data_IF_695432756506
#
_entry.id   IF_695432756506
#
_cell.length_a   1.000
_cell.length_b   1.000
_cell.length_c   1.000
_cell.angle_alpha   90.00
_cell.angle_beta   90.00
_cell.angle_gamma   90.00
#
_symmetry.space_group_name_H-M   'P 1'
#
loop_
_entity.id
_entity.type
_entity.pdbx_description
1 polymer ?
#
# COMPACT_ATOMS: atom_id res chain seq x y z
N UNK A 1 70.80 22.53 -29.45
CA UNK A 1 69.49 23.54 -28.89
C UNK A 1 68.55 21.86 -28.21
N UNK A 2 68.45 21.80 -26.52
CA UNK A 2 67.58 21.91 -25.76
C UNK A 2 66.92 20.72 -26.36
N UNK A 3 66.97 19.20 -25.52
CA UNK A 3 65.62 19.44 -24.02
C UNK A 3 65.65 18.05 -23.36
N UNK A 4 66.71 18.06 -22.22
CA UNK A 4 66.76 17.58 -21.23
C UNK A 4 66.67 17.76 -19.84
N UNK A 5 65.44 18.29 -19.51
CA UNK A 5 65.07 19.14 -18.49
C UNK A 5 63.76 18.91 -17.95
N UNK A 6 62.76 18.41 -18.13
CA UNK A 6 61.49 18.29 -17.71
C UNK A 6 61.35 17.09 -16.77
N UNK A 7 62.21 15.98 -16.70
CA UNK A 7 62.00 14.93 -15.58
C UNK A 7 62.50 14.83 -14.67
N UNK A 8 63.35 16.10 -13.52
CA UNK A 8 63.52 16.11 -12.69
C UNK A 8 63.11 17.16 -11.92
N UNK A 9 61.82 18.14 -11.84
CA UNK A 9 61.34 18.93 -11.47
C UNK A 9 60.05 18.70 -10.73
N UNK A 10 59.27 17.47 -10.96
CA UNK A 10 58.05 16.96 -10.63
C UNK A 10 58.08 15.95 -9.35
N UNK A 11 59.43 15.23 -8.72
CA UNK A 11 60.17 14.34 -8.08
C UNK A 11 60.45 15.32 -6.84
N UNK A 12 60.74 16.18 -6.72
CA UNK A 12 60.99 17.13 -5.54
C UNK A 12 59.82 17.69 -4.64
N UNK A 13 59.02 17.63 -5.14
CA UNK A 13 57.53 18.30 -4.64
C UNK A 13 56.88 17.52 -3.81
N UNK A 14 56.88 15.76 -3.93
CA UNK A 14 56.56 15.10 -3.30
C UNK A 14 57.06 14.29 -1.82
N UNK A 15 58.19 15.18 -1.67
CA UNK A 15 59.19 14.24 -0.73
C UNK A 15 59.25 15.21 0.62
N UNK A 16 57.94 16.37 0.60
CA UNK A 16 58.15 18.00 1.64
C UNK A 16 56.93 17.82 2.49
N UNK A 17 55.99 16.46 2.59
CA UNK A 17 54.70 16.50 3.32
C UNK A 17 55.26 15.52 4.75
N UNK A 18 56.75 16.14 5.80
CA UNK A 18 56.99 15.63 6.71
C UNK A 18 55.36 16.03 7.75
N UNK A 19 55.51 14.55 8.14
CA UNK A 19 55.10 14.68 9.75
C UNK A 19 54.28 15.53 10.61
N UNK A 20 53.04 15.60 10.60
CA UNK A 20 51.81 16.06 11.24
C UNK A 20 51.13 15.03 12.10
N UNK A 21 51.07 15.34 13.14
CA UNK A 21 50.00 14.42 14.29
C UNK A 21 49.71 13.09 14.07
N UNK A 22 50.21 12.46 14.73
CA UNK A 22 49.75 10.86 15.17
C UNK A 22 48.52 11.06 16.14
N UNK A 23 47.81 12.58 16.50
CA UNK A 23 46.59 12.72 16.83
C UNK A 23 45.52 12.29 15.88
N UNK A 24 45.31 12.72 15.20
CA UNK A 24 44.35 12.21 13.42
C UNK A 24 44.31 11.22 13.17
N UNK A 25 45.24 10.05 13.68
CA UNK A 25 44.80 8.84 13.42
C UNK A 25 43.96 7.72 14.54
N UNK A 26 44.24 8.65 15.78
CA UNK A 26 43.50 8.18 17.19
C UNK A 26 42.24 8.69 17.26
N UNK A 27 41.77 10.08 16.55
CA UNK A 27 40.61 10.29 16.42
C UNK A 27 39.38 9.81 15.24
N UNK A 28 40.30 9.88 14.01
CA UNK A 28 39.51 8.75 13.30
C UNK A 28 39.05 7.41 13.49
N UNK A 29 39.81 6.70 14.56
CA UNK A 29 39.53 5.53 14.64
C UNK A 29 38.23 5.32 16.02
N UNK A 30 38.36 6.60 17.02
CA UNK A 30 37.10 6.62 17.99
C UNK A 30 36.25 7.01 17.44
N UNK A 31 35.70 7.81 16.09
CA UNK A 31 34.85 8.26 14.95
C UNK A 31 33.99 7.25 14.86
N UNK A 32 35.26 6.04 13.58
CA UNK A 32 34.45 4.73 13.70
C UNK A 32 34.20 3.94 14.42
N UNK A 33 34.56 3.86 16.05
CA UNK A 33 33.88 2.82 17.08
C UNK A 33 32.69 3.44 17.51
N UNK A 34 32.59 4.66 17.25
CA UNK A 34 31.31 5.65 17.71
C UNK A 34 30.27 5.42 17.05
N UNK A 35 30.29 4.83 15.27
CA UNK A 35 29.37 4.46 14.49
C UNK A 35 28.88 3.26 14.70
N UNK A 36 29.13 2.16 15.27
CA UNK A 36 28.76 0.98 15.51
C UNK A 36 28.53 1.00 17.38
N UNK A 37 27.64 2.13 17.55
CA UNK A 37 26.65 1.98 18.51
C UNK A 37 25.27 2.08 18.09
N UNK A 38 25.18 0.91 17.22
CA UNK A 38 23.68 0.06 16.97
C UNK A 38 23.18 -0.50 18.55
N UNK A 39 22.72 0.22 18.52
CA UNK A 39 21.81 -0.21 19.95
C UNK A 39 21.09 -1.61 19.23
N UNK A 40 21.47 -3.11 19.45
CA UNK A 40 21.54 -4.49 19.83
C UNK A 40 19.68 -3.97 20.41
N UNK A 41 19.02 -4.23 19.64
CA UNK A 41 17.46 -4.02 20.18
C UNK A 41 17.63 -5.71 20.13
N UNK A 42 17.54 -6.33 21.27
CA UNK A 42 17.22 -7.14 21.85
C UNK A 42 15.89 -7.98 21.36
N UNK A 43 15.50 -9.05 20.40
CA UNK A 43 14.28 -8.71 20.39
C UNK A 43 14.04 -10.34 21.49
N UNK A 44 13.48 -10.38 22.20
CA UNK A 44 12.63 -12.14 23.00
C UNK A 44 11.96 -12.81 21.83
N UNK A 45 11.77 -13.79 22.52
CA UNK A 45 11.57 -15.26 21.83
C UNK A 45 10.31 -16.03 22.14
N UNK A 46 9.14 -15.96 21.81
CA UNK A 46 8.15 -16.55 22.42
C UNK A 46 7.75 -17.88 21.29
N UNK A 47 7.17 -18.94 21.98
CA UNK A 47 7.12 -20.11 21.10
C UNK A 47 5.58 -20.54 20.96
N UNK A 48 4.90 -20.58 20.03
CA UNK A 48 3.53 -20.93 19.54
C UNK A 48 3.40 -22.59 19.59
N UNK A 49 2.26 -23.10 19.39
CA UNK A 49 1.98 -24.19 18.82
C UNK A 49 1.06 -24.19 18.31
N UNK A 50 1.13 -25.33 16.45
CA UNK A 50 -0.60 -24.20 15.69
C UNK A 50 -0.05 -26.30 15.30
N UNK A 51 -1.06 -27.06 15.41
CA UNK A 51 -1.29 -28.66 15.11
C UNK A 51 0.22 -29.34 15.47
N UNK A 52 0.77 -29.14 16.41
CA UNK A 52 2.05 -30.03 16.89
C UNK A 52 2.88 -29.45 16.48
N UNK A 53 3.13 -28.22 15.83
CA UNK A 53 4.17 -27.76 15.21
C UNK A 53 4.44 -26.80 16.45
N UNK A 54 5.46 -26.47 16.33
CA UNK A 54 6.34 -25.02 17.36
C UNK A 54 6.86 -24.42 16.52
N UNK A 55 6.54 -22.82 16.48
CA UNK A 55 6.76 -21.69 15.79
C UNK A 55 7.56 -20.77 16.53
N UNK A 56 8.47 -20.07 16.64
CA UNK A 56 9.27 -18.90 17.27
C UNK A 56 8.81 -18.18 16.63
N UNK A 57 8.64 -16.69 17.79
CA UNK A 57 8.27 -15.51 16.90
C UNK A 57 8.83 -14.27 17.95
N UNK A 58 9.78 -13.56 16.76
CA UNK A 58 10.46 -12.59 17.76
C UNK A 58 9.77 -11.38 18.09
N UNK A 59 9.69 -10.64 19.22
CA UNK A 59 9.36 -9.46 19.87
C UNK A 59 10.02 -8.28 20.38
N UNK A 60 9.50 -7.10 20.84
CA UNK A 60 10.54 -6.30 21.47
C UNK A 60 8.90 -5.68 22.30
N UNK A 61 9.09 -5.56 23.64
CA UNK A 61 8.47 -4.72 24.63
C UNK A 61 8.91 -3.56 25.17
N UNK A 62 8.14 -2.10 24.99
CA UNK A 62 8.13 -1.30 26.40
C UNK A 62 7.07 -0.80 26.79
N UNK A 63 7.67 -0.71 28.21
CA UNK A 63 6.25 -0.69 29.36
C UNK A 63 5.06 -1.66 29.20
N UNK A 64 5.82 -3.08 28.96
CA UNK A 64 4.86 -4.17 29.26
C UNK A 64 5.74 -5.52 29.35
N UNK A 65 5.22 -6.54 29.80
CA UNK A 65 5.58 -7.80 29.37
C UNK A 65 4.58 -8.99 28.74
N UNK A 66 5.22 -9.90 28.01
CA UNK A 66 4.05 -11.04 27.53
C UNK A 66 4.91 -12.13 28.25
N UNK A 67 4.04 -12.93 28.43
CA UNK A 67 4.24 -14.43 29.54
C UNK A 67 3.44 -15.69 28.97
N UNK A 68 2.45 -15.57 28.01
CA UNK A 68 2.10 -16.85 26.88
C UNK A 68 1.79 -16.07 25.82
N UNK A 69 1.96 -16.90 24.58
CA UNK A 69 0.85 -16.98 22.92
C UNK A 69 0.38 -18.39 23.14
N UNK A 70 -1.13 -18.32 22.82
CA UNK A 70 -2.26 -19.41 22.30
C UNK A 70 -2.06 -19.47 20.67
N UNK A 71 -2.69 -20.17 20.28
CA UNK A 71 -3.17 -20.07 18.69
C UNK A 71 -4.32 -21.04 18.61
N UNK A 72 -5.52 -19.88 18.13
CA UNK A 72 -6.43 -20.57 17.65
C UNK A 72 -7.05 -21.07 16.08
N UNK A 73 -6.55 -22.19 15.78
CA UNK A 73 -6.34 -22.61 14.43
C UNK A 73 -8.41 -22.45 13.93
N UNK A 74 -9.48 -22.59 14.52
CA UNK A 74 -10.80 -22.41 14.09
C UNK A 74 -10.89 -20.97 13.66
N UNK A 75 -10.12 -19.85 14.25
CA UNK A 75 -10.22 -18.81 13.77
C UNK A 75 -8.69 -18.10 13.75
N UNK A 76 -7.60 -18.65 13.03
CA UNK A 76 -6.50 -18.61 12.37
C UNK A 76 -5.91 -17.06 13.28
N UNK A 77 -6.09 -17.35 14.57
CA UNK A 77 -5.52 -16.00 15.69
C UNK A 77 -4.35 -16.39 16.27
N UNK A 78 -3.36 -15.28 16.79
CA UNK A 78 -2.37 -15.92 17.74
C UNK A 78 -3.34 -14.96 19.08
N UNK A 79 -3.03 -15.14 19.97
CA UNK A 79 -3.57 -14.72 21.45
C UNK A 79 -2.30 -14.70 22.67
N UNK A 80 -2.02 -13.42 22.93
CA UNK A 80 -1.06 -13.43 23.50
C UNK A 80 -1.67 -12.81 25.12
N UNK A 81 -0.80 -13.11 25.86
CA UNK A 81 -0.99 -12.95 27.14
C UNK A 81 -0.19 -11.73 27.42
N UNK A 82 -0.59 -10.76 27.93
CA UNK A 82 0.42 -9.64 28.15
C UNK A 82 0.12 -9.01 29.49
N UNK A 83 1.24 -8.35 29.97
CA UNK A 83 1.24 -7.47 31.64
C UNK A 83 1.38 -5.61 31.06
N UNK A 84 0.34 -4.86 31.29
CA UNK A 84 0.62 -3.25 30.33
C UNK A 84 1.04 -2.78 31.21
N UNK A 85 2.02 -2.42 31.80
CA UNK A 85 1.95 -1.43 33.26
C UNK A 85 2.18 0.13 32.68
N UNK A 86 2.96 0.62 31.84
CA UNK A 86 2.80 1.94 30.85
C UNK A 86 1.18 2.51 30.13
N UNK A 87 1.26 3.42 29.62
CA UNK A 87 0.26 4.08 28.78
C UNK A 87 1.04 4.99 27.60
N UNK A 88 1.11 4.88 26.57
CA UNK A 88 1.09 3.21 26.05
C UNK A 88 2.34 2.42 26.23
N UNK A 89 2.27 1.52 26.55
CA UNK A 89 2.77 -0.18 26.34
C UNK A 89 2.89 -0.12 24.77
N UNK A 90 4.11 -0.61 24.11
CA UNK A 90 4.42 -0.74 22.77
C UNK A 90 4.54 -2.47 22.84
N UNK A 91 4.28 -3.10 21.96
CA UNK A 91 4.53 -4.34 21.33
C UNK A 91 4.97 -4.65 20.00
N UNK A 92 6.23 -4.66 19.73
CA UNK A 92 6.64 -4.84 18.43
C UNK A 92 6.48 -6.34 17.90
N UNK A 93 6.22 -6.70 16.94
CA UNK A 93 6.32 -8.37 16.79
C UNK A 93 6.18 -8.91 15.53
N UNK A 94 7.24 -10.05 15.04
CA UNK A 94 7.63 -9.86 13.76
C UNK A 94 6.83 -11.55 13.49
N UNK A 95 6.77 -11.14 12.78
CA UNK A 95 5.94 -12.77 11.98
C UNK A 95 6.95 -13.15 10.51
N UNK A 96 6.77 -14.74 10.39
CA UNK A 96 7.15 -15.25 9.71
C UNK A 96 6.01 -15.66 8.86
N UNK A 97 5.82 -14.74 6.99
CA UNK A 97 5.09 -15.30 6.39
C UNK A 97 4.36 -16.29 6.13
N UNK A 98 5.60 -17.61 5.94
CA UNK A 98 5.24 -19.07 5.79
C UNK A 98 4.55 -19.14 7.27
N UNK A 99 4.60 -18.92 8.53
CA UNK A 99 4.15 -19.60 9.36
C UNK A 99 2.66 -18.76 10.00
N UNK A 100 2.51 -17.24 9.62
CA UNK A 100 1.31 -16.30 10.33
C UNK A 100 0.98 -15.43 9.18
N UNK A 101 0.37 -15.16 8.32
CA UNK A 101 -0.29 -13.87 7.44
C UNK A 101 -1.67 -13.47 7.33
N UNK A 102 -1.49 -12.23 6.82
CA UNK A 102 -2.87 -12.26 6.36
C UNK A 102 -3.36 -11.70 5.01
N UNK A 103 -3.97 -12.37 4.25
CA UNK A 103 -3.88 -12.38 2.70
C UNK A 103 -5.20 -12.77 2.39
N UNK A 104 -5.32 -11.26 1.52
CA UNK A 104 -7.01 -12.22 0.66
C UNK A 104 -6.60 -11.98 -0.90
N UNK A 105 -7.17 -12.56 -1.37
CA UNK A 105 -7.24 -12.90 -3.20
C UNK A 105 -5.62 -12.98 -3.28
N UNK A 106 -4.51 -13.35 -2.97
CA UNK A 106 -2.97 -13.34 -3.21
C UNK A 106 -2.32 -12.01 -3.08
N UNK A 107 -2.98 -10.95 -2.43
CA UNK A 107 -2.19 -10.22 -2.25
C UNK A 107 -2.60 -9.40 -0.55
N UNK A 108 -1.43 -8.81 0.02
CA UNK A 108 -1.43 -8.91 1.73
C UNK A 108 -2.66 -7.73 1.53
N UNK A 109 -3.35 -8.62 2.88
CA UNK A 109 -4.24 -7.89 4.13
C UNK A 109 -4.15 -7.65 5.18
N UNK A 110 -4.64 -7.01 5.51
CA UNK A 110 -4.37 -6.02 6.77
C UNK A 110 -4.26 -7.47 8.14
N UNK A 111 -3.48 -7.22 9.29
CA UNK A 111 -4.42 -8.14 10.31
C UNK A 111 -5.22 -7.28 11.23
N UNK A 112 -6.39 -8.25 11.86
CA UNK A 112 -6.78 -7.73 12.98
C UNK A 112 -6.90 -7.87 14.20
N UNK A 113 -6.51 -6.68 15.04
CA UNK A 113 -6.09 -6.69 16.41
C UNK A 113 -6.76 -6.40 17.32
N UNK A 114 -6.78 -6.61 18.16
CA UNK A 114 -8.01 -7.12 19.29
C UNK A 114 -7.03 -6.98 20.45
N UNK A 115 -7.65 -5.94 21.91
CA UNK A 115 -6.53 -5.41 23.32
C UNK A 115 -7.73 -5.90 23.88
N UNK A 116 -8.18 -6.84 24.96
CA UNK A 116 -8.91 -6.95 25.46
C UNK A 116 -11.14 -6.89 24.86
N UNK A 117 -10.38 -7.16 23.21
CA UNK A 117 -11.84 -7.00 22.69
C UNK A 117 -12.09 -5.96 22.36
N UNK A 118 -11.12 -4.57 22.54
CA UNK A 118 -11.35 -3.44 21.31
C UNK A 118 -9.90 -3.08 20.76
N UNK A 119 -10.21 -2.23 19.32
CA UNK A 119 -9.14 -2.08 18.42
C UNK A 119 -8.28 -1.15 18.97
N UNK A 120 -6.92 -1.41 19.15
CA UNK A 120 -5.89 -0.70 19.39
C UNK A 120 -5.06 0.30 18.62
N UNK A 121 -4.38 0.98 18.49
CA UNK A 121 -3.31 1.92 17.54
C UNK A 121 -2.29 0.68 17.26
N UNK A 122 -2.13 0.34 15.59
CA UNK A 122 -1.16 -0.55 15.37
C UNK A 122 -0.92 -0.04 14.34
N UNK A 123 0.55 -0.22 13.65
CA UNK A 123 0.68 -0.14 12.58
C UNK A 123 1.91 -1.21 11.32
N UNK A 124 2.11 -1.47 10.57
CA UNK A 124 2.99 -2.05 10.32
C UNK A 124 4.33 -1.39 9.98
N UNK A 125 5.21 -2.05 10.63
CA UNK A 125 6.36 -1.20 10.51
C UNK A 125 7.37 -1.43 9.65
N UNK A 126 7.54 -2.82 9.19
CA UNK A 126 8.42 -3.50 7.88
C UNK A 126 7.76 -4.61 7.55
N UNK A 127 7.60 -4.26 6.33
CA UNK A 127 7.14 -5.99 5.50
C UNK A 127 7.55 -6.23 4.45
N UNK A 128 8.26 -7.30 3.66
CA UNK A 128 9.14 -8.13 3.44
C UNK A 128 8.21 -9.24 2.60
N UNK A 129 8.84 -9.95 1.93
CA UNK A 129 8.23 -11.13 1.14
C UNK A 129 8.23 -12.44 2.25
N UNK A 130 9.33 -12.21 3.45
CA UNK A 130 9.25 -13.52 4.28
C UNK A 130 8.61 -12.84 5.51
N UNK A 131 8.58 -11.71 6.10
CA UNK A 131 7.99 -11.18 6.99
C UNK A 131 7.61 -10.01 7.16
N UNK A 132 6.50 -9.83 8.14
CA UNK A 132 5.79 -8.78 8.54
C UNK A 132 5.99 -8.40 9.68
N UNK A 133 6.21 -7.21 10.64
CA UNK A 133 6.54 -6.58 11.67
C UNK A 133 5.30 -5.61 12.03
N UNK A 134 4.47 -5.83 12.75
CA UNK A 134 3.21 -5.13 13.62
C UNK A 134 4.09 -4.32 15.19
N UNK A 135 3.84 -3.27 15.27
CA UNK A 135 3.86 -2.25 15.86
C UNK A 135 2.46 -1.53 16.73
N UNK A 136 2.39 -2.08 17.78
CA UNK A 136 1.14 -2.21 18.78
C UNK A 136 0.81 -1.59 19.77
N UNK A 137 0.12 -0.52 19.76
CA UNK A 137 0.38 0.66 21.50
C UNK A 137 -0.61 0.13 22.30
N UNK A 138 -0.68 -0.45 23.13
CA UNK A 138 -1.71 -1.08 24.38
C UNK A 138 -1.73 -0.21 25.33
N UNK A 139 -2.98 0.09 25.96
CA UNK A 139 -3.15 0.72 27.26
C UNK A 139 -2.97 0.40 28.43
N UNK A 140 -2.98 1.41 29.61
CA UNK A 140 -2.49 0.04 30.80
C UNK A 140 -3.54 -0.54 31.19
N UNK A 141 -3.17 -1.69 31.73
CA UNK A 141 -3.82 -2.56 32.41
C UNK A 141 -4.57 -3.65 31.14
N UNK A 142 -4.14 -3.66 30.09
CA UNK A 142 -4.34 -4.55 28.85
C UNK A 142 -3.94 -6.18 29.08
N UNK A 143 -4.47 -7.09 29.50
CA UNK A 143 -4.05 -8.19 29.49
C UNK A 143 -4.06 -9.35 28.20
N UNK A 144 -4.84 -9.14 27.22
CA UNK A 144 -4.84 -10.11 26.09
C UNK A 144 -5.13 -9.14 25.09
N UNK A 145 -3.89 -9.84 24.26
CA UNK A 145 -3.73 -9.18 22.25
C UNK A 145 -4.11 -10.25 21.63
N UNK A 146 -5.25 -10.62 20.92
CA UNK A 146 -5.55 -11.34 19.90
C UNK A 146 -5.41 -10.76 18.43
N UNK A 147 -4.12 -11.14 17.73
CA UNK A 147 -4.00 -11.32 16.23
C UNK A 147 -4.66 -11.84 15.29
N UNK A 148 -5.28 -11.19 14.39
CA UNK A 148 -6.38 -12.44 13.46
C UNK A 148 -5.85 -12.26 12.66
N UNK A 149 -5.11 -13.41 11.60
CA UNK A 149 -5.05 -13.54 10.31
C UNK A 149 -5.81 -14.32 9.18
N UNK A 150 -5.34 -14.81 8.36
CA UNK A 150 -5.72 -15.40 7.22
C UNK A 150 -5.19 -16.91 6.82
N UNK A 151 -3.90 -17.05 7.32
CA UNK A 151 -2.90 -18.10 6.88
C UNK A 151 -2.26 -18.55 8.11
N UNK A 152 -2.05 -19.77 8.45
CA UNK A 152 -1.46 -20.39 9.55
C UNK A 152 -0.64 -21.66 8.75
N UNK A 153 0.69 -21.64 8.80
CA UNK A 153 1.33 -23.04 7.99
C UNK A 153 1.84 -22.89 6.57
N UNK A 154 1.84 -21.97 5.95
CA UNK A 154 2.01 -22.81 4.16
C UNK A 154 3.39 -23.34 4.10
N UNK A 155 2.72 -24.66 3.73
CA UNK A 155 4.42 -24.86 3.17
C UNK A 155 4.40 -24.28 2.03
N UNK A 156 5.57 -23.56 2.01
CA UNK A 156 6.24 -22.89 0.96
C UNK A 156 7.17 -24.44 0.41
N UNK A 157 6.54 -25.03 -0.74
CA UNK A 157 7.82 -25.65 -1.41
C UNK A 157 8.76 -24.96 -1.54
N UNK A 158 9.99 -25.47 -0.44
CA UNK A 158 11.33 -24.67 -0.75
C UNK A 158 11.54 -25.11 -2.20
N UNK A 159 11.43 -23.99 -2.99
CA UNK A 159 12.82 -23.77 -4.44
C UNK A 159 13.73 -23.34 -3.60
N UNK A 160 14.52 -23.96 -3.32
CA UNK A 160 16.24 -23.72 -2.71
C UNK A 160 16.27 -21.99 -2.48
N UNK A 161 16.02 -21.36 -1.31
CA UNK A 161 17.04 -20.63 -1.40
C UNK A 161 18.43 -20.78 -1.07
N UNK A 162 19.19 -20.34 -2.61
CA UNK A 162 20.75 -20.59 -2.99
C UNK A 162 20.87 -18.76 -2.35
N UNK A 163 22.29 -18.82 -1.60
CA UNK A 163 22.87 -17.28 -0.83
C UNK A 163 23.19 -16.43 -1.72
N UNK A 164 23.28 -15.34 -1.07
CA UNK A 164 23.52 -14.16 -1.72
C UNK A 164 25.04 -13.99 -2.37
N UNK A 165 24.89 -13.09 -3.49
CA UNK A 165 25.77 -12.25 -4.34
C UNK A 165 27.21 -13.17 -5.53
N UNK A 166 25.69 -13.27 -6.29
CA UNK A 166 26.30 -13.70 -7.73
C UNK A 166 25.54 -13.11 -8.92
N UNK A 167 26.39 -12.04 -10.05
CA UNK A 167 25.43 -11.37 -10.75
C UNK A 167 23.78 -12.02 -11.16
N UNK A 168 22.72 -11.09 -11.17
CA UNK A 168 21.37 -11.30 -11.54
C UNK A 168 21.29 -11.61 -13.24
N UNK A 169 21.17 -13.10 -13.43
CA UNK A 169 20.56 -13.62 -14.49
C UNK A 169 19.24 -13.19 -14.69
N UNK A 170 18.43 -12.82 -15.57
CA UNK A 170 17.09 -12.03 -15.90
C UNK A 170 16.11 -13.17 -15.57
N UNK A 171 15.13 -13.23 -14.61
CA UNK A 171 14.17 -13.79 -14.44
C UNK A 171 13.37 -13.68 -15.69
N UNK A 172 12.57 -14.47 -16.56
CA UNK A 172 12.22 -14.83 -17.45
C UNK A 172 10.69 -14.39 -17.68
N UNK A 173 10.32 -13.58 -18.40
CA UNK A 173 9.34 -12.86 -18.79
C UNK A 173 8.04 -14.03 -18.93
N UNK A 174 6.88 -13.97 -18.17
CA UNK A 174 5.24 -14.15 -18.44
C UNK A 174 4.74 -14.09 -19.68
N UNK A 175 4.63 -14.85 -20.91
CA UNK A 175 3.91 -14.16 -21.54
C UNK A 175 2.86 -15.45 -22.12
N UNK A 176 1.57 -14.98 -22.23
CA UNK A 176 1.36 -13.56 -22.31
C UNK A 176 1.33 -12.96 -20.60
N UNK A 177 1.51 -11.63 -20.55
CA UNK A 177 1.48 -11.23 -19.20
C UNK A 177 0.07 -11.30 -18.48
N UNK A 178 0.25 -11.20 -17.24
CA UNK A 178 -0.83 -11.90 -16.09
C UNK A 178 -2.06 -10.87 -16.47
N UNK A 179 -2.40 -10.04 -16.57
CA UNK A 179 -3.42 -9.13 -16.97
C UNK A 179 -4.04 -9.36 -18.08
N UNK A 180 -3.55 -9.77 -19.14
CA UNK A 180 -4.45 -10.25 -20.24
C UNK A 180 -4.59 -11.81 -19.85
N UNK A 181 -6.15 -11.93 -20.44
CA UNK A 181 -7.09 -12.87 -20.25
C UNK A 181 -6.90 -13.43 -22.15
N UNK A 182 -6.45 -14.69 -21.40
CA UNK A 182 -5.68 -15.29 -23.08
C UNK A 182 -7.25 -15.84 -24.43
N UNK A 183 -8.53 -15.37 -23.57
CA UNK A 183 -10.13 -15.90 -24.10
C UNK A 183 -9.95 -14.89 -24.67
N UNK A 184 -9.94 -13.47 -24.82
CA UNK A 184 -9.99 -12.37 -25.15
C UNK A 184 -9.34 -11.91 -26.41
N UNK A 185 -10.07 -11.34 -27.24
CA UNK A 185 -9.05 -10.91 -28.56
C UNK A 185 -8.10 -9.82 -28.23
N UNK A 186 -6.75 -9.57 -28.87
CA UNK A 186 -5.98 -8.53 -28.46
C UNK A 186 -6.67 -7.49 -29.07
N UNK A 187 -7.12 -7.77 -29.99
CA UNK A 187 -7.35 -6.09 -30.63
C UNK A 187 -8.01 -5.19 -29.32
N UNK A 188 -8.92 -6.03 -27.60
CA UNK A 188 -9.66 -5.50 -26.79
C UNK A 188 -8.45 -4.65 -25.84
N UNK A 189 -7.29 -5.29 -26.04
CA UNK A 189 -6.41 -4.75 -25.07
C UNK A 189 -5.43 -3.37 -25.61
N UNK A 190 -5.15 -3.70 -27.22
CA UNK A 190 -4.71 -3.07 -27.82
C UNK A 190 -5.51 -1.39 -27.89
N UNK A 191 -6.90 -1.71 -28.32
CA UNK A 191 -8.15 -0.52 -28.25
C UNK A 191 -7.79 0.47 -26.60
N UNK A 192 -7.75 -0.07 -25.70
CA UNK A 192 -7.44 0.65 -24.13
C UNK A 192 -5.99 1.23 -24.26
N UNK A 193 -4.82 0.49 -24.80
CA UNK A 193 -3.97 1.29 -24.59
C UNK A 193 -3.88 2.55 -25.36
N UNK A 194 -4.36 2.47 -26.75
CA UNK A 194 -4.47 3.30 -27.24
C UNK A 194 -5.23 4.45 -27.13
N UNK A 195 -6.20 4.78 -26.77
CA UNK A 195 -7.40 5.16 -26.26
C UNK A 195 -7.70 5.70 -24.83
N UNK A 196 -6.69 4.73 -23.72
CA UNK A 196 -7.11 5.46 -22.80
C UNK A 196 -5.94 6.07 -22.00
N UNK A 197 -5.41 6.56 -21.83
CA UNK A 197 -4.07 7.19 -21.07
C UNK A 197 -3.82 6.93 -19.77
N UNK A 198 -4.87 6.71 -19.36
CA UNK A 198 -4.31 5.79 -17.67
C UNK A 198 -4.30 4.69 -17.91
N UNK A 199 -4.96 3.47 -18.84
CA UNK A 199 -4.73 2.21 -19.13
C UNK A 199 -2.72 2.16 -19.48
N UNK A 200 -3.14 3.29 -20.54
CA UNK A 200 -1.38 3.48 -20.80
C UNK A 200 -0.19 3.36 -19.86
N UNK A 201 -0.55 4.70 -19.05
CA UNK A 201 0.45 5.09 -17.71
C UNK A 201 0.65 3.56 -16.88
N UNK A 202 -0.89 3.34 -16.52
CA UNK A 202 -0.86 2.05 -15.29
C UNK A 202 0.31 1.00 -16.00
N UNK A 203 0.02 0.37 -17.56
CA UNK A 203 0.79 -0.60 -18.10
C UNK A 203 2.20 -0.55 -17.85
N UNK A 204 2.42 0.83 -18.47
CA UNK A 204 4.34 1.54 -18.35
C UNK A 204 4.64 1.29 -17.16
N UNK A 205 3.75 1.58 -15.66
CA UNK A 205 4.12 1.73 -14.41
C UNK A 205 4.72 0.35 -14.33
N UNK A 206 2.92 -0.44 -14.15
CA UNK A 206 3.38 -1.85 -13.91
C UNK A 206 3.98 -2.87 -14.35
N UNK A 207 4.22 -2.75 -15.67
CA UNK A 207 4.81 -3.76 -16.57
C UNK A 207 6.00 -3.31 -17.90
N UNK A 208 6.81 -2.44 -17.07
CA UNK A 208 7.93 -1.75 -17.09
C UNK A 208 8.72 -2.19 -17.80
N UNK A 209 9.23 -3.64 -17.76
CA UNK A 209 9.60 -4.41 -18.52
C UNK A 209 9.02 -5.06 -19.72
N UNK A 210 8.07 -4.77 -19.91
CA UNK A 210 7.83 -5.91 -21.59
C UNK A 210 7.17 -4.88 -22.03
N UNK A 211 7.66 -4.67 -23.49
CA UNK A 211 6.76 -3.81 -24.28
C UNK A 211 5.35 -4.35 -24.16
N UNK A 212 4.16 -3.75 -25.01
CA UNK A 212 3.01 -3.94 -24.93
C UNK A 212 2.61 -5.35 -26.00
N UNK A 213 3.74 -5.26 -26.84
CA UNK A 213 3.18 -6.77 -28.22
C UNK A 213 3.73 -7.74 -27.18
N UNK A 214 4.60 -7.85 -26.40
CA UNK A 214 5.20 -9.25 -26.08
C UNK A 214 4.30 -9.30 -24.95
N UNK A 215 3.85 -8.73 -24.08
CA UNK A 215 2.82 -8.60 -23.00
C UNK A 215 1.57 -9.21 -23.87
N UNK A 216 1.42 -9.26 -25.04
CA UNK A 216 0.32 -9.22 -25.69
C UNK A 216 0.03 -10.90 -26.24
N UNK A 217 1.77 -11.53 -26.20
CA UNK A 217 1.82 -12.62 -26.88
C UNK A 217 1.77 -12.24 -27.96
N UNK A 218 1.82 -10.98 -28.88
CA UNK A 218 1.56 -10.91 -30.36
C UNK A 218 3.36 -10.14 -30.85
N UNK A 219 3.30 -10.23 -32.27
CA UNK A 219 4.43 -9.98 -33.21
C UNK A 219 4.01 -8.34 -32.63
N UNK A 220 5.09 -7.25 -32.83
CA UNK A 220 4.92 -6.40 -33.32
C UNK A 220 4.29 -5.79 -34.57
N UNK A 221 4.25 -6.47 -35.58
CA UNK A 221 3.98 -6.20 -36.23
C UNK A 221 1.93 -6.76 -36.73
N UNK A 222 1.64 -7.25 -35.52
CA UNK A 222 0.52 -7.54 -35.70
C UNK A 222 -0.21 -6.38 -34.46
N UNK A 223 0.95 -5.96 -33.69
CA UNK A 223 0.31 -4.74 -32.53
C UNK A 223 0.24 -3.43 -33.98
N UNK A 224 1.15 -3.57 -35.14
CA UNK A 224 0.86 -2.07 -35.42
C UNK A 224 -0.39 -2.15 -36.85
N UNK A 225 -0.53 -3.47 -37.16
CA UNK A 225 -2.32 -3.76 -38.05
C UNK A 225 -3.30 -3.35 -36.61
N UNK A 226 -3.56 -3.70 -35.77
CA UNK A 226 -4.13 -3.48 -34.84
C UNK A 226 -4.30 -2.09 -34.95
N UNK A 227 -3.38 -1.15 -34.47
CA UNK A 227 -3.52 0.09 -34.39
C UNK A 227 -3.89 0.71 -35.70
N UNK A 228 -3.35 0.30 -36.34
CA UNK A 228 -3.40 0.77 -37.91
C UNK A 228 -5.22 0.88 -38.52
N UNK A 229 -5.78 -0.19 -38.10
CA UNK A 229 -7.17 -0.62 -38.00
C UNK A 229 -8.15 0.18 -36.68
N UNK A 230 -7.77 -0.06 -35.48
CA UNK A 230 -8.21 1.21 -34.67
C UNK A 230 -8.51 2.78 -35.00
N UNK A 231 -7.50 3.46 -35.42
CA UNK A 231 -6.90 4.76 -36.03
C UNK A 231 -7.97 4.44 -37.26
N UNK A 232 -7.81 3.68 -38.17
CA UNK A 232 -8.71 3.50 -39.07
C UNK A 232 -10.86 3.36 -38.87
N UNK A 233 -10.77 3.06 -38.16
CA UNK A 233 -12.14 3.02 -37.30
C UNK A 233 -12.89 4.25 -36.81
N UNK A 234 -11.64 4.53 -36.03
CA UNK A 234 -11.51 6.05 -35.41
C UNK A 234 -11.60 7.52 -36.48
N UNK A 235 -10.91 6.93 -37.67
CA UNK A 235 -10.76 8.45 -38.75
C UNK A 235 -11.72 7.78 -39.69
N UNK A 236 -12.78 6.76 -39.93
CA UNK A 236 -13.48 7.06 -40.66
C UNK A 236 -15.20 7.68 -39.86
N UNK A 237 -15.33 9.20 -40.31
CA UNK A 237 -16.20 9.55 -40.36
C UNK A 237 -17.47 8.70 -39.88
N UNK A 238 -18.45 8.43 -39.29
CA UNK A 238 -19.59 7.35 -39.01
C UNK A 238 -20.45 7.67 -40.64
N UNK A 239 -20.80 7.06 -41.40
CA UNK A 239 -21.87 7.19 -42.70
C UNK A 239 -22.98 8.17 -41.68
N UNK A 240 -23.04 9.42 -42.21
CA UNK A 240 -24.33 10.43 -41.72
C UNK A 240 -25.19 9.13 -42.47
N UNK A 241 -25.85 8.48 -41.49
CA UNK A 241 -27.04 7.85 -41.69
C UNK A 241 -28.05 9.08 -41.97
N UNK A 242 -28.37 9.22 -43.57
CA UNK A 242 -29.41 9.53 -44.19
C UNK A 242 -30.70 9.46 -43.04
N UNK A 243 -31.41 10.67 -42.30
CA UNK A 243 -31.95 10.00 -40.95
C UNK A 243 -33.52 8.98 -42.21
N UNK A 244 -33.14 7.31 -41.09
CA UNK A 244 -34.86 6.93 -41.58
C UNK A 244 -35.55 7.24 -41.03
N UNK A 245 -36.96 7.26 -41.43
CA UNK A 245 -38.19 7.82 -40.72
C UNK A 245 -38.22 7.17 -39.19
N UNK A 246 -38.65 8.12 -38.14
CA UNK A 246 -38.67 7.04 -36.98
C UNK A 246 -39.99 6.27 -36.64
N UNK A 247 -40.00 5.04 -37.04
CA UNK A 247 -41.17 5.01 -36.17
C UNK A 247 -40.97 4.28 -34.46
N UNK A 248 -40.98 5.85 -34.33
CA UNK A 248 -41.78 5.72 -32.81
C UNK A 248 -42.71 4.95 -32.08
N UNK A 249 -41.85 3.78 -31.63
CA UNK A 249 -42.99 3.13 -30.45
C UNK A 249 -42.42 4.04 -29.11
N UNK A 250 -43.65 5.43 -29.09
CA UNK A 250 -43.86 5.97 -27.73
C UNK A 250 -44.59 5.41 -26.78
N UNK A 251 -43.47 4.58 -25.97
CA UNK A 251 -43.69 4.31 -24.30
C UNK A 251 -42.86 4.60 -23.82
N UNK A 252 -43.25 5.60 -22.89
CA UNK A 252 -42.57 6.02 -22.25
C UNK A 252 -42.83 5.16 -20.46
N UNK A 253 -42.06 5.40 -20.05
CA UNK A 253 -41.47 4.35 -19.05
C UNK A 253 -42.15 4.61 -17.95
N UNK A 254 -42.13 3.84 -16.74
CA UNK A 254 -43.30 3.75 -15.77
C UNK A 254 -42.70 5.41 -14.71
N UNK A 255 -44.32 5.45 -14.40
CA UNK A 255 -44.31 7.16 -13.83
C UNK A 255 -43.96 8.27 -14.83
N UNK A 256 -44.16 8.11 -16.39
CA UNK A 256 -43.82 9.18 -17.26
C UNK A 256 -44.82 9.14 -18.13
N UNK A 257 -45.65 10.43 -18.48
CA UNK A 257 -46.66 10.47 -19.27
C UNK A 257 -46.18 10.94 -21.15
N UNK A 258 -46.45 11.04 -22.14
CA UNK A 258 -46.04 11.31 -22.82
C UNK A 258 -46.89 13.01 -23.16
N UNK A 259 -45.74 14.05 -23.18
CA UNK A 259 -46.57 15.03 -23.57
C UNK A 259 -45.72 15.84 -24.56
N UNK A 260 -46.38 16.12 -25.77
CA UNK A 260 -45.50 16.92 -26.90
C UNK A 260 -44.30 16.38 -27.32
N UNK A 261 -44.23 14.90 -27.80
CA UNK A 261 -43.12 14.14 -27.86
C UNK A 261 -42.50 13.84 -26.97
N UNK A 262 -42.12 14.16 -25.42
CA UNK A 262 -41.42 13.65 -24.81
C UNK A 262 -41.94 13.49 -23.74
N UNK A 263 -41.38 12.29 -22.98
CA UNK A 263 -41.93 12.37 -21.39
C UNK A 263 -41.52 12.89 -20.07
N UNK A 264 -43.23 13.56 -19.56
CA UNK A 264 -43.12 14.53 -18.58
C UNK A 264 -43.65 13.58 -17.46
N UNK A 265 -43.13 13.71 -16.39
CA UNK A 265 -43.59 13.16 -14.62
C UNK A 265 -45.05 13.29 -15.11
N UNK A 266 -45.93 12.34 -14.46
CA UNK A 266 -47.52 12.02 -13.92
C UNK A 266 -47.51 13.00 -12.58
N UNK A 267 -47.82 14.22 -12.50
CA UNK A 267 -48.47 14.52 -11.27
C UNK A 267 -49.45 14.37 -10.51
N UNK A 268 -50.14 13.31 -11.10
CA UNK A 268 -51.26 12.66 -10.82
C UNK A 268 -50.80 11.76 -9.40
N UNK A 269 -49.47 11.10 -9.27
CA UNK A 269 -49.07 10.24 -8.37
C UNK A 269 -47.67 10.68 -8.16
N UNK A 270 -47.57 10.97 -6.69
CA UNK A 270 -46.17 11.53 -5.91
C UNK A 270 -45.23 10.64 -6.22
N UNK A 271 -43.40 11.51 -5.86
CA UNK A 271 -42.79 10.51 -6.22
C UNK A 271 -42.41 9.27 -5.37
N UNK A 272 -41.98 8.50 -6.37
CA UNK A 272 -41.90 6.78 -6.53
C UNK A 272 -42.92 5.77 -6.41
N UNK A 273 -43.84 6.59 -7.31
CA UNK A 273 -45.33 5.85 -7.54
C UNK A 273 -45.60 6.03 -8.86
N UNK A 274 -46.25 5.03 -9.78
CA UNK A 274 -46.39 4.76 -11.19
C UNK A 274 -48.25 4.98 -11.23
N UNK A 275 -49.19 5.52 -11.84
CA UNK A 275 -50.24 5.16 -12.41
C UNK A 275 -50.23 4.08 -13.12
N UNK A 276 -51.28 3.23 -12.68
CA UNK A 276 -51.88 1.65 -12.85
C UNK A 276 -53.19 1.56 -13.27
N UNK A 277 -54.30 1.90 -13.63
CA UNK A 277 -55.36 1.74 -13.77
C UNK A 277 -56.17 2.44 -12.81
N UNK A 278 -55.91 3.87 -12.64
CA UNK A 278 -56.18 5.21 -11.82
C UNK A 278 -55.86 4.82 -10.13
N UNK A 279 -54.70 3.89 -10.12
CA UNK A 279 -54.32 3.41 -8.79
C UNK A 279 -52.66 4.06 -8.73
N UNK A 280 -52.15 4.70 -8.06
CA UNK A 280 -50.42 4.90 -7.70
C UNK A 280 -50.41 3.68 -6.90
N UNK A 281 -49.06 2.88 -7.87
CA UNK A 281 -48.78 1.52 -7.36
C UNK A 281 -46.85 1.83 -6.71
N UNK A 282 -46.23 1.47 -5.63
CA UNK A 282 -45.05 1.35 -5.63
C UNK A 282 -44.32 0.88 -6.52
N UNK A 283 -42.98 1.36 -7.38
CA UNK A 283 -41.97 0.39 -7.74
C UNK A 283 -41.80 -0.81 -7.12
N UNK A 284 -41.81 -1.72 -6.54
CA UNK A 284 -40.94 -2.64 -5.92
C UNK A 284 -39.85 -3.51 -6.80
N UNK A 285 -38.00 -3.15 -5.97
CA UNK A 285 -36.98 -3.28 -7.11
C UNK A 285 -36.67 -4.32 -7.32
N UNK A 286 -36.57 -4.80 -8.32
CA UNK A 286 -36.26 -6.02 -8.77
C UNK A 286 -34.46 -5.62 -8.42
N UNK A 287 -33.91 -6.83 -8.09
CA UNK A 287 -32.54 -7.05 -7.18
C UNK A 287 -31.16 -7.26 -7.42
N UNK A 288 -30.55 -6.29 -7.54
CA UNK A 288 -29.17 -6.36 -7.78
C UNK A 288 -28.30 -5.97 -6.76
N UNK A 289 -28.05 -6.20 -5.71
CA UNK A 289 -26.78 -6.06 -5.09
C UNK A 289 -26.54 -4.73 -4.34
N UNK A 290 -25.71 -5.07 -3.07
CA UNK A 290 -25.89 -3.67 -2.27
C UNK A 290 -25.54 -2.33 -2.13
N UNK A 291 -26.37 -1.20 -1.22
CA UNK A 291 -25.69 -0.45 -0.91
C UNK A 291 -25.36 -0.13 0.65
N UNK A 292 -24.08 0.35 1.17
CA UNK A 292 -23.84 0.65 2.11
C UNK A 292 -24.86 2.01 2.42
N UNK A 293 -25.28 2.10 3.61
CA UNK A 293 -26.19 2.84 4.21
C UNK A 293 -25.26 4.03 4.97
N UNK A 294 -24.92 5.06 4.39
CA UNK A 294 -24.31 6.13 5.07
C UNK A 294 -25.40 7.43 5.10
N UNK A 295 -26.43 7.12 6.74
CA UNK A 295 -27.05 8.29 7.26
C UNK A 295 -26.80 8.61 8.32
N UNK A 296 -25.99 9.03 9.08
CA UNK A 296 -26.21 9.50 10.49
C UNK A 296 -25.58 10.85 11.32
N UNK A 297 -25.52 11.83 10.27
CA UNK A 297 -24.88 13.02 11.08
C UNK A 297 -25.94 13.78 11.86
N UNK A 298 -25.63 13.67 13.16
CA UNK A 298 -26.66 14.10 14.15
C UNK A 298 -25.86 14.37 15.61
N UNK A 299 -25.43 15.31 15.91
CA UNK A 299 -24.98 16.24 17.37
C UNK A 299 -23.75 15.25 17.60
N UNK A 300 -22.52 16.28 17.96
CA UNK A 300 -22.08 16.72 19.44
C UNK A 300 -20.76 17.66 18.27
N UNK A 301 -21.53 19.85 18.20
CA UNK A 301 -20.35 20.22 18.03
C UNK A 301 -20.08 21.10 19.54
N UNK A 302 -18.99 20.82 19.99
CA UNK A 302 -18.58 21.24 21.28
C UNK A 302 -16.97 20.37 21.01
N UNK A 303 -16.14 21.26 21.69
CA UNK A 303 -14.55 20.79 21.93
C UNK A 303 -13.86 21.27 21.02
N UNK A 304 -13.70 21.78 19.57
CA UNK A 304 -13.13 22.32 18.85
C UNK A 304 -12.42 23.11 18.13
N UNK A 305 -11.74 24.00 19.23
CA UNK A 305 -11.12 25.03 18.93
C UNK A 305 -10.27 26.11 19.77
N UNK A 306 -9.77 25.03 20.89
CA UNK A 306 -9.16 25.51 21.50
C UNK A 306 -7.49 24.50 21.97
N UNK A 307 -6.91 24.43 20.55
CA UNK A 307 -5.60 23.57 20.66
C UNK A 307 -4.80 24.41 19.85
N UNK A 308 -4.85 24.67 18.96
CA UNK A 308 -3.73 25.72 18.14
C UNK A 308 -2.84 26.79 17.92
N UNK A 309 -2.92 27.65 19.21
CA UNK A 309 -2.45 28.25 20.11
C UNK A 309 -0.74 27.90 21.16
N UNK A 310 -0.79 26.51 21.25
CA UNK A 310 0.43 26.22 22.35
C UNK A 310 1.70 25.67 22.04
N UNK A 311 1.39 25.50 20.43
CA UNK A 311 2.69 24.65 19.83
C UNK A 311 3.58 25.68 19.64
N UNK A 312 2.96 27.12 19.22
CA UNK A 312 4.11 28.38 18.27
C UNK A 312 4.43 28.90 19.06
N UNK A 313 4.05 28.50 20.96
CA UNK A 313 4.63 29.75 22.20
C UNK A 313 5.86 29.09 22.03
N UNK A 314 5.39 27.05 22.69
CA UNK A 314 6.91 26.79 23.04
C UNK A 314 8.13 27.07 22.61
N UNK A 315 8.17 26.95 20.96
CA UNK A 315 9.76 27.01 19.97
C UNK A 315 9.78 28.57 20.10
N UNK A 316 9.46 29.98 20.50
CA UNK A 316 9.39 31.13 20.86
C UNK A 316 10.40 31.33 21.89
N UNK A 317 9.78 30.75 23.29
CA UNK A 317 10.22 30.81 24.23
C UNK A 317 11.63 29.96 24.46
N UNK A 318 11.60 28.70 23.69
CA UNK A 318 12.56 27.98 23.79
C UNK A 318 14.01 28.84 22.71
N UNK A 319 13.87 29.32 21.88
CA UNK A 319 14.85 30.11 21.01
C UNK A 319 14.86 31.52 21.76
N UNK A 320 14.06 32.26 22.39
CA UNK A 320 14.53 33.17 23.55
C UNK A 320 15.67 32.88 24.46
N UNK A 321 15.33 32.01 25.00
CA UNK A 321 16.69 31.79 25.96
C UNK A 321 17.54 31.01 26.10
N UNK A 322 17.57 30.55 24.35
CA UNK A 322 19.33 30.47 23.68
C UNK A 322 19.54 31.78 23.15
N UNK A 323 19.12 32.43 22.81
CA UNK A 323 19.32 34.31 22.64
C UNK A 323 20.27 34.80 23.57
N UNK A 324 19.45 34.65 25.12
CA UNK A 324 20.07 35.11 25.90
C UNK A 324 21.14 34.50 26.54
N UNK A 325 22.02 33.32 26.31
CA UNK A 325 22.94 32.70 26.78
C UNK A 325 24.65 32.97 26.13
N UNK A 326 23.78 33.56 24.72
CA UNK A 326 25.21 33.97 23.74
C UNK A 326 25.46 35.34 23.60
N UNK A 327 25.07 36.01 24.66
CA UNK A 327 25.49 37.97 25.26
C UNK A 327 25.99 37.44 26.82
N UNK A 328 26.44 36.91 27.51
CA UNK A 328 27.33 36.87 28.69
C UNK A 328 29.05 36.06 28.34
N UNK A 329 29.46 36.26 27.34
CA UNK A 329 30.70 35.95 27.13
C UNK A 329 31.39 37.27 25.83
N UNK A 330 31.58 38.23 26.42
CA UNK A 330 32.70 39.50 26.22
C UNK A 330 32.74 40.38 27.34
#
# INVERSE_FOLDING_TARGET
>A
MNNHSISQLQSERLRNLANGNSLLKISLGLIFFTILSSAFVYAETISVNVDGTSYDIDYTVSGMSVSGIESDPDFISLILLVDVTDSPGVLDIAFDRTFFDSIYEGADDDFIILADGDEPNFSETNTTSQSRTLSIELPSGTEEVEIIGSVFGRTIEETPSEPEDIPEEPSQKQIPAAFVDPSKDPKVYVERYVTESSYKAWFEENYSDYTFHEALDISKSELDKLIAEIEKENSEPTPVETPEEPTKTTECGPGTILKDGACVLDERCGPGTVLQGDVCVVLEPQTSAPTTSFKGLGKDLGYGVIAAFIVTGAIAIILALMSKASKSSD
#
